data_IF_261006318607
#
_entry.id   IF_261006318607
#
_cell.length_a   1.000
_cell.length_b   1.000
_cell.length_c   1.000
_cell.angle_alpha   90.00
_cell.angle_beta   90.00
_cell.angle_gamma   90.00
#
_symmetry.space_group_name_H-M   'P 1'
#
loop_
_entity.id
_entity.type
_entity.pdbx_description
1 polymer ?
#
# COMPACT_ATOMS: atom_id res chain seq x y z
N UNK A 1 -34.37 11.46 10.21
CA UNK A 1 -32.99 11.59 9.14
C UNK A 1 -32.45 10.02 9.42
N UNK A 2 -32.35 9.82 11.03
CA UNK A 2 -31.51 8.59 11.29
C UNK A 2 -32.05 7.19 11.34
N UNK A 3 -33.56 7.24 10.73
CA UNK A 3 -34.48 6.07 10.55
C UNK A 3 -34.45 6.23 9.19
N UNK A 4 -34.30 7.04 8.29
CA UNK A 4 -34.54 6.70 7.15
C UNK A 4 -32.86 6.14 6.48
N UNK A 5 -31.81 6.27 6.64
CA UNK A 5 -30.44 6.22 6.97
C UNK A 5 -30.46 4.66 7.18
N UNK A 6 -31.44 4.41 8.35
CA UNK A 6 -31.25 2.94 8.87
C UNK A 6 -32.33 1.72 7.85
N UNK A 7 -33.56 2.58 7.03
CA UNK A 7 -33.67 2.26 6.39
C UNK A 7 -32.95 1.40 5.26
N UNK A 8 -32.58 2.78 4.73
CA UNK A 8 -31.17 2.28 3.30
C UNK A 8 -30.43 1.19 3.64
N UNK A 9 -29.76 1.69 4.50
CA UNK A 9 -28.65 0.62 4.97
C UNK A 9 -29.15 -1.18 5.16
N UNK A 10 -30.19 -1.10 5.90
CA UNK A 10 -31.02 -2.51 5.97
C UNK A 10 -31.04 -3.22 4.51
N UNK A 11 -31.71 -2.21 3.71
CA UNK A 11 -32.33 -2.93 2.30
C UNK A 11 -31.32 -2.72 1.22
N UNK A 12 -29.76 -1.85 1.72
CA UNK A 12 -28.64 -1.99 0.72
C UNK A 12 -28.30 -3.32 0.35
N UNK A 13 -28.59 -3.74 -1.14
CA UNK A 13 -28.33 -5.25 -1.68
C UNK A 13 -26.98 -5.76 -1.34
N UNK A 14 -25.93 -4.60 -1.65
CA UNK A 14 -24.41 -5.14 -1.26
C UNK A 14 -24.48 -5.51 0.31
N UNK A 15 -24.75 -4.27 1.20
CA UNK A 15 -25.07 -5.08 2.69
C UNK A 15 -25.46 -6.28 3.50
N UNK A 16 -26.67 -6.49 2.66
CA UNK A 16 -26.83 -7.98 2.76
C UNK A 16 -26.08 -9.27 1.70
N UNK A 17 -25.65 -9.00 0.98
CA UNK A 17 -24.74 -9.96 0.19
C UNK A 17 -23.67 -10.44 0.57
N UNK A 18 -22.78 -8.92 1.56
CA UNK A 18 -21.55 -9.37 2.33
C UNK A 18 -21.81 -9.68 3.38
N UNK A 19 -23.34 -9.21 4.65
CA UNK A 19 -23.62 -10.61 5.22
C UNK A 19 -23.66 -11.80 5.43
N UNK A 20 -24.10 -12.14 4.65
CA UNK A 20 -24.62 -13.50 3.92
C UNK A 20 -23.28 -14.47 3.23
N UNK A 21 -22.50 -13.56 2.94
CA UNK A 21 -20.53 -13.89 2.44
C UNK A 21 -19.82 -14.62 4.15
N UNK A 22 -20.41 -13.52 4.51
CA UNK A 22 -19.82 -13.48 6.21
C UNK A 22 -19.97 -14.50 6.61
N UNK A 23 -21.80 -15.10 6.84
CA UNK A 23 -21.70 -16.30 7.51
C UNK A 23 -21.51 -17.57 6.79
N UNK A 24 -21.94 -17.24 5.69
CA UNK A 24 -21.07 -18.26 4.54
C UNK A 24 -19.63 -18.66 5.28
N UNK A 25 -18.77 -17.96 5.56
CA UNK A 25 -16.96 -17.50 5.78
C UNK A 25 -16.82 -18.46 6.74
N UNK A 26 -17.66 -18.48 7.64
CA UNK A 26 -18.28 -18.85 9.60
C UNK A 26 -18.94 -19.71 9.36
N UNK A 27 -19.05 -20.33 8.63
CA UNK A 27 -20.01 -21.84 8.92
C UNK A 27 -21.68 -21.29 9.50
N UNK A 28 -21.59 -20.34 9.45
CA UNK A 28 -22.93 -20.25 10.44
C UNK A 28 -24.50 -19.69 9.37
N UNK A 29 -25.31 -20.54 9.86
CA UNK A 29 -26.96 -20.45 9.22
C UNK A 29 -27.13 -18.83 9.62
N UNK A 30 -27.89 -18.16 8.12
CA UNK A 30 -28.13 -17.37 7.72
C UNK A 30 -29.58 -16.93 9.16
N UNK A 31 -29.93 -17.92 9.62
CA UNK A 31 -31.18 -17.89 10.70
C UNK A 31 -30.46 -17.36 12.25
N UNK A 32 -29.02 -17.68 12.13
CA UNK A 32 -28.10 -17.16 13.54
C UNK A 32 -28.25 -18.76 14.11
N UNK A 33 -27.30 -18.84 15.28
CA UNK A 33 -27.12 -19.72 16.23
C UNK A 33 -27.83 -19.63 18.03
N UNK A 34 -28.78 -18.93 18.05
CA UNK A 34 -29.56 -18.70 19.25
C UNK A 34 -28.58 -19.22 20.64
N UNK A 35 -28.15 -20.49 20.83
CA UNK A 35 -27.77 -21.26 21.71
C UNK A 35 -26.69 -20.17 22.06
N UNK A 36 -25.51 -19.51 21.14
CA UNK A 36 -24.48 -19.12 20.94
C UNK A 36 -24.33 -17.93 21.24
N UNK A 37 -25.51 -17.41 20.72
CA UNK A 37 -25.56 -15.71 20.79
C UNK A 37 -25.61 -14.97 19.73
N UNK A 38 -25.74 -15.67 18.43
CA UNK A 38 -25.44 -15.32 17.18
C UNK A 38 -26.83 -15.19 16.52
N UNK A 39 -27.10 -14.16 16.13
CA UNK A 39 -28.23 -14.02 15.72
C UNK A 39 -28.34 -13.97 14.21
N UNK A 40 -29.62 -13.85 13.87
CA UNK A 40 -29.62 -14.16 11.95
C UNK A 40 -28.59 -12.97 11.50
N UNK A 41 -28.78 -13.28 10.05
CA UNK A 41 -28.23 -12.83 9.30
C UNK A 41 -29.20 -11.01 9.24
N UNK A 42 -29.90 -11.21 9.00
CA UNK A 42 -31.51 -10.37 8.98
C UNK A 42 -31.41 -9.33 10.60
N UNK A 43 -31.55 -10.20 11.79
CA UNK A 43 -30.98 -9.53 12.73
C UNK A 43 -29.52 -9.05 13.11
N UNK A 44 -28.65 -9.19 12.58
CA UNK A 44 -27.50 -8.35 12.77
C UNK A 44 -27.37 -7.07 11.83
N UNK A 45 -27.76 -7.65 10.34
CA UNK A 45 -28.32 -6.55 9.63
C UNK A 45 -29.08 -5.36 9.89
N UNK A 46 -30.33 -5.65 11.10
CA UNK A 46 -30.98 -4.54 11.40
C UNK A 46 -30.58 -3.80 12.77
N UNK A 47 -29.52 -4.37 13.62
CA UNK A 47 -28.79 -3.80 14.56
C UNK A 47 -27.72 -3.04 14.30
N UNK A 48 -26.90 -3.31 13.26
CA UNK A 48 -26.12 -2.42 12.66
C UNK A 48 -27.07 -1.14 11.61
N UNK A 49 -28.30 -1.30 11.29
CA UNK A 49 -28.85 -0.51 10.98
C UNK A 49 -28.97 0.72 11.99
N UNK A 50 -29.42 0.31 13.19
CA UNK A 50 -30.18 1.31 14.25
C UNK A 50 -28.79 1.52 14.95
N UNK A 51 -27.71 1.22 14.83
CA UNK A 51 -26.92 1.37 15.26
C UNK A 51 -26.51 2.88 14.68
N UNK A 52 -26.38 2.57 13.04
CA UNK A 52 -26.10 3.93 12.29
C UNK A 52 -26.89 4.73 12.59
N UNK A 53 -28.12 4.66 12.58
CA UNK A 53 -29.13 5.57 12.77
C UNK A 53 -29.20 6.51 13.51
N UNK A 54 -28.70 5.47 14.47
CA UNK A 54 -28.98 6.53 15.85
C UNK A 54 -27.66 7.10 15.62
N UNK A 55 -26.19 6.44 15.79
CA UNK A 55 -25.12 7.72 15.74
C UNK A 55 -25.35 8.80 14.88
N UNK A 56 -25.95 8.65 13.65
CA UNK A 56 -26.86 9.58 12.53
C UNK A 56 -27.31 10.89 13.49
N UNK A 57 -28.54 10.34 14.51
CA UNK A 57 -29.35 11.55 14.93
C UNK A 57 -28.62 12.01 15.99
N UNK A 58 -27.52 11.33 16.57
CA UNK A 58 -26.79 11.96 18.05
C UNK A 58 -25.61 12.74 17.20
N UNK A 59 -25.37 13.37 16.01
CA UNK A 59 -24.75 13.93 15.19
C UNK A 59 -23.00 13.12 14.99
N UNK A 60 -21.88 14.27 14.66
CA UNK A 60 -20.37 13.44 13.98
C UNK A 60 -19.62 12.85 15.55
N UNK A 61 -19.91 13.42 16.69
CA UNK A 61 -19.47 12.73 17.95
C UNK A 61 -20.01 11.57 18.25
N UNK A 62 -21.72 11.40 18.07
CA UNK A 62 -22.49 9.74 18.45
C UNK A 62 -21.50 9.46 17.40
N UNK A 63 -21.59 9.33 15.81
CA UNK A 63 -21.34 8.73 14.58
C UNK A 63 -20.09 8.13 15.25
N UNK A 64 -18.58 8.89 15.88
CA UNK A 64 -17.66 8.04 15.38
C UNK A 64 -17.55 7.64 16.90
N UNK A 65 -18.23 7.04 17.96
CA UNK A 65 -18.52 6.33 19.19
C UNK A 65 -18.85 5.07 19.06
N UNK A 66 -19.43 5.08 18.17
CA UNK A 66 -20.45 3.94 17.75
C UNK A 66 -20.19 2.92 16.65
N UNK A 67 -19.26 3.60 15.42
CA UNK A 67 -18.70 2.86 14.25
C UNK A 67 -17.24 2.56 14.71
N UNK A 68 -16.30 3.30 15.99
CA UNK A 68 -15.27 3.05 16.04
C UNK A 68 -14.61 1.81 16.05
N UNK A 69 -15.43 0.59 16.83
CA UNK A 69 -15.57 -0.66 17.08
C UNK A 69 -15.21 -1.65 15.72
N UNK A 70 -15.90 -0.90 14.32
CA UNK A 70 -16.04 -1.23 12.97
C UNK A 70 -14.70 -0.45 12.06
N UNK A 71 -13.60 0.29 12.47
CA UNK A 71 -12.72 0.74 12.08
C UNK A 71 -11.97 -0.49 11.57
N UNK A 72 -11.47 -1.47 12.43
CA UNK A 72 -10.58 -2.29 12.01
C UNK A 72 -11.15 -2.91 10.24
N UNK A 73 -11.95 -3.26 10.54
CA UNK A 73 -13.17 -4.24 9.53
C UNK A 73 -13.05 -3.14 8.07
N UNK A 74 -13.57 -2.04 8.11
CA UNK A 74 -13.91 -0.94 7.24
C UNK A 74 -13.01 0.09 7.06
N UNK A 75 -11.97 0.50 7.41
CA UNK A 75 -10.81 1.04 7.19
C UNK A 75 -11.64 2.62 8.37
N UNK A 76 -10.52 3.61 8.38
CA UNK A 76 -11.00 4.64 8.98
C UNK A 76 -12.00 5.20 7.98
N UNK A 77 -13.16 5.97 8.15
CA UNK A 77 -14.45 6.49 7.51
C UNK A 77 -14.21 7.80 8.16
N UNK A 78 -13.83 8.84 7.61
CA UNK A 78 -14.04 10.41 7.77
C UNK A 78 -15.41 10.71 8.32
N UNK A 79 -15.13 11.12 9.42
CA UNK A 79 -16.60 11.50 9.89
C UNK A 79 -17.74 12.65 9.45
N UNK A 80 -17.28 12.96 8.55
CA UNK A 80 -17.74 14.14 7.27
C UNK A 80 -18.63 13.73 6.26
N UNK A 81 -18.60 12.39 6.20
CA UNK A 81 -19.10 11.53 5.20
C UNK A 81 -20.74 11.91 5.21
N UNK A 82 -21.12 12.82 3.63
CA UNK A 82 -22.79 13.39 4.23
C UNK A 82 -23.73 12.87 2.91
N UNK A 83 -24.65 12.10 3.31
CA UNK A 83 -25.40 11.68 2.15
C UNK A 83 -26.03 13.36 1.16
N UNK A 84 -25.85 12.90 -0.27
CA UNK A 84 -25.97 14.04 -0.56
C UNK A 84 -27.48 13.73 -1.82
N UNK A 85 -28.57 12.57 -1.30
CA UNK A 85 -29.82 12.69 -1.59
C UNK A 85 -29.91 11.57 -3.10
N UNK A 86 -28.58 11.37 -3.26
CA UNK A 86 -29.00 10.90 -4.59
C UNK A 86 -27.95 9.26 -4.46
N UNK A 87 -28.32 8.53 -3.32
CA UNK A 87 -28.41 7.01 -2.61
C UNK A 87 -27.03 6.60 -2.34
N UNK A 88 -26.13 7.58 -2.68
CA UNK A 88 -24.35 7.52 -2.46
C UNK A 88 -23.98 8.06 -1.00
N UNK A 89 -22.99 7.45 -0.49
CA UNK A 89 -22.13 8.37 0.60
C UNK A 89 -21.22 9.13 -0.13
N UNK A 90 -21.07 10.51 0.16
CA UNK A 90 -19.86 11.41 -0.33
C UNK A 90 -19.17 11.64 0.85
N UNK A 91 -17.56 11.21 0.33
CA UNK A 91 -16.69 11.49 1.34
C UNK A 91 -15.83 13.14 1.01
N UNK A 92 -17.07 13.79 1.94
CA UNK A 92 -15.70 15.33 1.20
C UNK A 92 -14.50 15.57 1.38
N UNK A 93 -13.82 15.38 0.15
CA UNK A 93 -12.27 15.49 0.18
C UNK A 93 -11.84 17.30 -0.02
N UNK A 94 -11.60 17.66 1.00
CA UNK A 94 -10.73 18.97 1.45
C UNK A 94 -9.44 19.10 1.47
N UNK A 95 -8.89 19.63 0.30
CA UNK A 95 -7.28 20.19 -0.03
C UNK A 95 -7.48 20.93 1.45
N UNK A 96 -6.51 21.29 2.47
CA UNK A 96 -6.64 22.71 3.63
C UNK A 96 -4.62 22.67 3.42
N UNK A 97 -4.35 23.70 2.54
CA UNK A 97 -3.34 24.59 2.62
C UNK A 97 -3.15 25.51 4.10
N UNK A 98 -2.24 24.79 4.94
CA UNK A 98 -1.33 26.03 6.23
C UNK A 98 -0.50 26.64 5.54
N UNK A 99 -1.44 27.60 6.28
CA UNK A 99 -0.42 29.06 5.57
C UNK A 99 0.76 28.81 6.92
N UNK A 100 2.31 29.25 6.11
CA UNK A 100 3.11 29.38 7.40
C UNK A 100 3.65 27.76 7.90
N UNK A 101 3.39 26.87 7.54
CA UNK A 101 3.81 25.38 8.03
C UNK A 101 4.84 24.82 6.59
N UNK A 102 5.45 24.82 7.38
CA UNK A 102 7.04 23.88 6.42
C UNK A 102 7.58 22.61 7.12
N UNK A 103 7.96 21.92 5.79
CA UNK A 103 8.54 20.63 6.29
C UNK A 103 10.09 21.04 5.75
N UNK A 104 10.98 20.79 6.40
CA UNK A 104 11.80 20.23 6.37
C UNK A 104 12.89 18.79 6.18
N UNK A 105 13.33 18.72 5.12
CA UNK A 105 14.48 17.42 5.32
C UNK A 105 15.69 17.72 4.41
N UNK A 106 16.42 17.09 5.05
CA UNK A 106 18.05 16.88 3.80
C UNK A 106 18.09 15.68 3.64
N UNK A 107 18.60 16.02 2.19
CA UNK A 107 19.28 14.65 1.76
C UNK A 107 20.37 14.47 1.07
N UNK A 108 20.53 13.18 0.80
CA UNK A 108 22.25 13.05 0.00
C UNK A 108 21.97 11.78 -0.64
N UNK A 109 22.71 12.22 -1.98
CA UNK A 109 22.21 11.53 -3.24
C UNK A 109 24.07 10.87 -3.34
N UNK A 110 24.52 9.54 -3.29
CA UNK A 110 26.01 8.75 -4.04
C UNK A 110 25.36 8.46 -5.13
N UNK A 111 26.72 8.20 -6.54
CA UNK A 111 26.98 7.53 -7.53
C UNK A 111 28.51 7.17 -7.27
N UNK A 112 28.55 5.84 -7.47
CA UNK A 112 29.94 5.94 -7.74
C UNK A 112 30.36 4.39 -8.92
N UNK A 113 31.20 4.35 -9.72
CA UNK A 113 31.72 3.72 -10.36
C UNK A 113 32.92 3.18 -10.39
N UNK A 114 33.33 2.21 -9.95
CA UNK A 114 35.35 1.67 -9.80
C UNK A 114 34.89 0.56 -11.15
N UNK A 115 35.89 0.71 -12.21
CA UNK A 115 36.72 0.30 -13.26
C UNK A 115 37.80 -0.80 -12.51
N UNK A 116 37.65 -2.21 -11.94
CA UNK A 116 38.36 -2.91 -11.61
C UNK A 116 39.13 -4.07 -12.52
N UNK A 117 39.07 -4.20 -13.63
CA UNK A 117 39.89 -4.01 -14.99
C UNK A 117 38.98 -3.72 -15.80
N UNK A 118 39.39 -3.77 -17.35
CA UNK A 118 38.83 -3.80 -18.75
C UNK A 118 37.01 -4.27 -18.83
N UNK A 119 37.01 -5.53 -18.31
CA UNK A 119 36.02 -6.38 -18.14
C UNK A 119 35.00 -6.43 -17.08
N UNK A 120 35.26 -5.56 -15.84
CA UNK A 120 34.43 -5.97 -14.61
C UNK A 120 34.52 -4.18 -14.24
N UNK A 121 32.96 -3.69 -14.01
CA UNK A 121 32.81 -2.53 -13.47
C UNK A 121 32.26 -2.83 -11.95
N UNK A 122 32.39 -1.90 -10.76
CA UNK A 122 31.68 -2.44 -9.47
C UNK A 122 30.91 -0.96 -9.78
N UNK A 123 29.49 -1.16 -9.38
CA UNK A 123 28.87 0.40 -9.33
C UNK A 123 28.10 0.16 -8.21
N UNK A 124 27.74 1.52 -7.30
CA UNK A 124 26.68 1.96 -6.08
C UNK A 124 26.49 2.86 -6.07
N UNK A 125 24.70 3.16 -6.14
CA UNK A 125 23.93 4.49 -5.74
C UNK A 125 23.09 4.19 -4.62
N UNK A 126 23.53 5.41 -3.60
CA UNK A 126 22.36 5.73 -3.04
C UNK A 126 21.94 7.06 -2.88
N UNK A 127 20.69 6.80 -1.24
CA UNK A 127 19.98 7.82 -1.54
C UNK A 127 19.70 8.12 0.38
N UNK A 128 19.85 9.30 1.14
CA UNK A 128 19.41 9.20 2.28
C UNK A 128 18.47 10.65 2.34
N UNK A 129 18.24 10.41 3.57
CA UNK A 129 17.36 11.49 3.31
C UNK A 129 16.93 11.46 5.21
N UNK A 130 17.27 12.55 5.90
CA UNK A 130 16.99 12.96 7.91
C UNK A 130 15.23 12.44 7.56
N UNK A 131 14.64 12.67 7.16
CA UNK A 131 13.05 12.49 7.53
C UNK A 131 12.52 12.17 6.50
N UNK A 132 11.87 11.62 6.91
CA UNK A 132 10.25 11.03 5.75
C UNK A 132 8.90 11.41 6.34
N UNK A 133 8.67 11.43 7.56
CA UNK A 133 7.82 11.71 8.24
C UNK A 133 7.75 11.98 9.41
N UNK A 134 6.58 12.99 9.76
CA UNK A 134 6.24 14.03 10.32
C UNK A 134 5.13 14.10 11.51
N UNK A 135 5.58 13.80 12.58
CA UNK A 135 4.21 13.03 13.38
C UNK A 135 3.75 14.12 14.25
N UNK A 136 1.89 14.62 14.38
CA UNK A 136 1.73 16.25 15.16
C UNK A 136 2.51 15.62 17.21
N UNK A 137 2.74 16.63 17.16
CA UNK A 137 3.55 16.52 18.77
C UNK A 137 4.81 16.39 19.14
N UNK A 138 5.27 15.80 17.91
CA UNK A 138 6.95 15.93 17.58
C UNK A 138 7.86 17.00 17.41
N UNK A 139 8.96 16.84 17.32
CA UNK A 139 9.87 18.70 17.25
C UNK A 139 9.62 18.96 15.89
N UNK A 140 9.42 18.21 14.90
CA UNK A 140 9.15 18.88 13.49
C UNK A 140 8.08 18.79 12.86
N UNK A 141 6.97 18.49 13.99
CA UNK A 141 5.32 19.15 13.02
C UNK A 141 5.20 19.85 13.05
N UNK A 142 6.01 21.03 13.17
CA UNK A 142 5.48 22.49 12.85
C UNK A 142 3.79 23.14 13.26
N UNK A 143 3.20 22.58 13.93
CA UNK A 143 1.87 22.37 14.31
C UNK A 143 0.67 22.09 13.55
N UNK A 144 1.37 20.83 12.75
CA UNK A 144 -0.06 20.32 11.81
C UNK A 144 -0.80 19.48 12.72
N UNK A 145 -2.04 19.37 12.18
CA UNK A 145 -3.01 18.41 13.34
C UNK A 145 -2.98 16.75 12.64
N UNK A 146 -1.91 16.40 12.09
CA UNK A 146 -1.87 15.08 11.28
C UNK A 146 -0.59 15.04 10.94
N UNK A 147 -0.30 13.72 10.44
CA UNK A 147 0.61 13.08 10.03
C UNK A 147 1.36 13.15 8.73
N UNK A 148 2.19 13.58 8.18
CA UNK A 148 2.62 13.72 6.62
C UNK A 148 3.88 13.16 6.68
N UNK A 149 4.05 12.61 5.09
CA UNK A 149 4.90 11.63 4.99
C UNK A 149 5.28 11.87 3.54
N UNK A 150 6.32 11.86 3.30
CA UNK A 150 7.23 12.04 1.75
C UNK A 150 7.12 10.79 0.92
N UNK A 151 6.08 9.72 1.16
CA UNK A 151 6.16 8.45 0.55
C UNK A 151 7.81 7.50 -0.10
N UNK A 152 8.58 7.65 1.21
CA UNK A 152 9.91 7.50 0.24
C UNK A 152 10.74 6.83 1.60
N UNK A 153 11.28 5.67 1.14
CA UNK A 153 12.66 5.40 2.19
C UNK A 153 13.17 6.00 2.57
N UNK A 154 13.70 6.40 4.15
CA UNK A 154 14.97 7.07 4.43
C UNK A 154 16.54 6.91 4.30
N UNK A 155 16.90 5.60 3.86
CA UNK A 155 17.91 4.95 3.47
C UNK A 155 17.27 4.04 2.09
N UNK A 156 17.91 3.91 1.16
CA UNK A 156 18.29 3.10 -0.32
C UNK A 156 19.63 2.77 -0.48
N UNK A 157 20.01 1.78 -1.40
CA UNK A 157 21.22 1.51 -2.16
C UNK A 157 21.13 0.41 -2.99
N UNK A 158 21.52 0.81 -3.91
CA UNK A 158 21.91 -0.27 -5.35
C UNK A 158 23.36 -0.33 -5.43
N UNK A 159 23.61 -2.06 -5.51
CA UNK A 159 24.98 -2.00 -5.56
C UNK A 159 25.21 -3.70 -6.42
N UNK A 160 26.10 -3.62 -7.34
CA UNK A 160 26.33 -4.35 -8.39
C UNK A 160 27.88 -4.56 -9.13
N UNK A 161 28.22 -5.18 -9.84
CA UNK A 161 28.88 -5.55 -10.48
C UNK A 161 28.21 -6.06 -12.07
N UNK A 162 29.12 -5.24 -12.83
CA UNK A 162 29.09 -5.67 -14.25
C UNK A 162 30.11 -6.42 -14.76
N UNK A 163 30.22 -7.28 -15.59
CA UNK A 163 31.17 -8.10 -16.53
C UNK A 163 30.38 -8.47 -17.74
N UNK A 164 31.98 -8.17 -18.57
CA UNK A 164 31.73 -8.07 -20.62
C UNK A 164 33.07 -8.47 -20.72
N UNK A 165 32.67 -9.91 -21.55
CA UNK A 165 34.16 -10.36 -21.89
C UNK A 165 33.74 -11.08 -23.14
N UNK A 166 34.35 -10.35 -24.67
CA UNK A 166 34.54 -11.97 -25.53
C UNK A 166 32.82 -11.96 -25.98
N UNK A 167 32.33 -13.13 -25.72
CA UNK A 167 31.06 -13.24 -25.92
C UNK A 167 30.29 -13.00 -24.83
N UNK A 168 30.70 -13.04 -24.03
CA UNK A 168 29.92 -13.33 -22.42
C UNK A 168 29.59 -11.37 -21.66
N UNK A 169 28.64 -11.63 -21.40
CA UNK A 169 28.00 -10.11 -20.77
C UNK A 169 27.17 -10.74 -19.35
N UNK A 170 27.67 -10.11 -18.69
CA UNK A 170 26.61 -10.78 -17.32
C UNK A 170 26.41 -9.53 -16.17
N UNK A 171 25.57 -9.24 -14.93
CA UNK A 171 25.48 -8.29 -14.09
C UNK A 171 24.87 -9.35 -13.32
N UNK A 172 25.05 -8.71 -11.79
CA UNK A 172 24.94 -8.84 -10.29
C UNK A 172 24.39 -7.67 -9.71
N UNK A 173 23.24 -7.67 -9.66
CA UNK A 173 22.74 -6.50 -8.29
C UNK A 173 22.01 -6.90 -7.63
N UNK A 174 22.23 -5.95 -6.27
CA UNK A 174 21.61 -6.00 -5.15
C UNK A 174 20.89 -4.93 -4.83
N UNK A 175 19.79 -4.76 -4.67
CA UNK A 175 18.93 -3.02 -3.84
C UNK A 175 18.36 -3.59 -2.86
N UNK A 176 18.61 -2.36 -2.02
CA UNK A 176 17.98 -2.38 -0.53
C UNK A 176 17.55 -1.54 -0.48
N UNK A 177 15.90 -1.24 -0.19
CA UNK A 177 15.25 -0.33 0.66
C UNK A 177 14.70 -0.25 1.85
N UNK A 178 14.72 0.87 2.55
CA UNK A 178 14.18 0.70 4.15
C UNK A 178 12.63 0.79 4.25
N UNK A 179 11.96 0.40 4.84
CA UNK A 179 10.45 0.39 5.56
C UNK A 179 10.24 1.89 5.61
N UNK A 180 8.98 2.23 5.14
CA UNK A 180 8.08 3.67 5.23
C UNK A 180 6.93 3.53 5.43
N UNK A 181 6.11 4.47 5.85
CA UNK A 181 5.34 4.65 6.10
C UNK A 181 4.69 5.62 4.77
N UNK A 182 3.48 5.06 3.98
CA UNK A 182 3.05 5.68 2.95
C UNK A 182 1.08 6.37 3.29
N UNK A 183 0.86 7.30 3.10
CA UNK A 183 -0.22 7.90 2.67
C UNK A 183 -0.15 8.69 1.30
N UNK A 184 -1.44 7.74 0.46
CA UNK A 184 -2.22 8.11 -0.73
C UNK A 184 -3.40 8.23 -0.58
N UNK A 185 -3.67 9.24 0.36
CA UNK A 185 -5.19 9.80 0.65
C UNK A 185 -6.08 8.13 1.48
N UNK A 186 -6.77 7.90 0.78
CA UNK A 186 -7.66 7.01 1.79
C UNK A 186 -6.59 5.49 1.81
N UNK A 187 -5.65 5.31 0.87
CA UNK A 187 -5.10 4.39 1.08
C UNK A 187 -3.26 4.48 1.59
N UNK A 188 -3.17 3.82 3.36
CA UNK A 188 -2.29 4.46 3.95
C UNK A 188 -1.79 3.29 4.66
N UNK A 189 -1.02 2.87 5.00
CA UNK A 189 0.33 1.74 5.90
C UNK A 189 2.06 1.63 5.07
N UNK A 190 2.48 0.42 6.08
CA UNK A 190 3.45 0.48 6.11
C UNK A 190 4.11 -0.46 4.55
N UNK A 191 5.18 0.52 3.93
CA UNK A 191 5.43 -0.53 2.83
C UNK A 191 6.97 -1.04 3.27
N UNK A 192 7.02 -2.18 3.43
CA UNK A 192 8.04 -2.83 3.87
C UNK A 192 9.43 -2.96 3.03
N UNK A 193 10.31 -3.32 4.32
CA UNK A 193 11.59 -3.06 3.67
C UNK A 193 12.07 -4.19 2.40
N UNK A 194 12.28 -3.96 1.64
CA UNK A 194 12.95 -4.47 0.46
C UNK A 194 14.41 -5.28 0.10
N UNK A 195 14.95 -6.16 0.31
CA UNK A 195 16.26 -6.73 -0.32
C UNK A 195 16.10 -7.74 -1.38
N UNK A 196 16.34 -7.10 -2.50
CA UNK A 196 16.22 -7.70 -4.08
C UNK A 196 17.65 -8.14 -4.39
N UNK A 197 17.79 -9.10 -4.61
CA UNK A 197 18.67 -9.10 -5.79
C UNK A 197 18.02 -9.75 -7.59
N UNK A 198 18.68 -8.91 -8.57
CA UNK A 198 19.04 -9.12 -9.74
C UNK A 198 20.20 -10.05 -10.07
N UNK A 199 19.48 -10.59 -11.58
CA UNK A 199 20.99 -11.53 -12.16
C UNK A 199 20.86 -11.08 -14.03
N UNK A 200 21.31 -11.09 -14.45
CA UNK A 200 21.59 -10.72 -16.24
C UNK A 200 22.85 -11.97 -16.71
N UNK A 201 22.25 -12.35 -17.66
CA UNK A 201 23.40 -13.00 -18.33
C UNK A 201 22.95 -13.04 -19.60
N UNK A 202 24.06 -12.68 -20.63
CA UNK A 202 24.01 -12.50 -21.78
C UNK A 202 24.67 -13.17 -22.85
N UNK A 203 24.40 -14.24 -23.75
CA UNK A 203 25.67 -14.52 -24.71
C UNK A 203 25.47 -14.31 -26.27
N UNK A 204 26.38 -14.12 -26.73
CA UNK A 204 26.79 -13.86 -28.37
C UNK A 204 26.66 -15.02 -28.94
N UNK A 205 25.93 -16.52 -29.06
CA UNK A 205 26.10 -17.40 -29.96
C UNK A 205 26.63 -17.37 -30.97
N UNK A 206 26.16 -16.36 -32.05
CA UNK A 206 27.08 -15.96 -33.25
C UNK A 206 26.56 -13.96 -33.60
N UNK A 207 27.28 -13.87 -34.36
CA UNK A 207 27.37 -12.68 -34.35
C UNK A 207 25.83 -11.95 -34.76
N UNK A 208 24.95 -12.86 -35.47
CA UNK A 208 23.41 -12.94 -35.78
C UNK A 208 22.48 -12.94 -34.38
N UNK A 209 23.48 -14.22 -33.72
CA UNK A 209 22.35 -14.36 -32.82
C UNK A 209 22.92 -14.23 -31.02
N UNK A 210 21.90 -13.63 -30.50
CA UNK A 210 22.11 -13.27 -28.91
C UNK A 210 21.34 -14.06 -28.17
N UNK A 211 21.58 -14.41 -27.08
CA UNK A 211 20.27 -14.95 -25.81
C UNK A 211 20.58 -13.92 -24.74
N UNK A 212 19.59 -13.48 -24.03
CA UNK A 212 19.51 -12.95 -22.59
C UNK A 212 18.93 -13.72 -21.73
N UNK A 213 19.02 -14.20 -20.48
CA UNK A 213 18.66 -14.58 -19.42
C UNK A 213 18.57 -12.94 -18.27
N UNK A 214 17.80 -12.49 -17.60
CA UNK A 214 17.30 -11.87 -16.94
C UNK A 214 16.11 -12.30 -15.98
N UNK A 215 16.77 -12.40 -14.31
CA UNK A 215 15.89 -12.51 -13.14
C UNK A 215 15.80 -11.35 -12.80
N UNK A 216 14.89 -10.78 -12.37
CA UNK A 216 14.83 -9.87 -10.93
C UNK A 216 14.26 -10.53 -9.64
N UNK A 217 14.58 -10.17 -8.24
CA UNK A 217 14.12 -10.90 -7.40
C UNK A 217 14.63 -12.24 -7.22
N UNK A 218 15.37 -13.14 -7.60
CA UNK A 218 16.05 -13.76 -7.39
C UNK A 218 15.35 -15.17 -6.18
N UNK A 219 15.68 -14.16 -5.13
CA UNK A 219 15.26 -14.73 -4.03
C UNK A 219 13.95 -14.66 -3.46
N UNK A 220 13.06 -14.13 -4.48
CA UNK A 220 10.88 -14.17 -4.38
C UNK A 220 11.00 -13.64 -2.91
N UNK A 221 11.46 -12.51 -2.71
CA UNK A 221 10.67 -12.00 -1.43
C UNK A 221 10.11 -11.25 -1.98
N UNK A 222 8.73 -11.75 -1.47
CA UNK A 222 6.79 -10.90 -1.62
C UNK A 222 7.20 -9.59 -1.24
N UNK A 223 6.53 -8.84 -1.87
CA UNK A 223 7.25 -7.18 -1.83
C UNK A 223 5.71 -6.18 -2.23
N UNK A 224 5.43 -5.58 -1.66
CA UNK A 224 4.44 -4.48 -2.35
C UNK A 224 5.27 -3.11 -2.24
N UNK A 225 5.15 -2.37 -4.03
CA UNK A 225 5.52 -1.09 -3.83
C UNK A 225 4.97 -0.56 -3.06
N UNK A 226 3.28 -0.09 -3.13
CA UNK A 226 3.05 0.31 -1.75
C UNK A 226 1.55 -0.41 -1.27
N UNK A 227 0.83 -0.19 -0.65
CA UNK A 227 0.06 -1.16 0.24
C UNK A 227 -0.94 -1.45 -0.11
N UNK A 228 -1.43 -0.61 -1.45
CA UNK A 228 -2.49 -1.25 -2.50
C UNK A 228 -2.42 -1.91 -3.23
N UNK A 229 -0.67 -1.62 -3.69
CA UNK A 229 -0.01 -2.64 -5.12
C UNK A 229 -0.48 -3.92 -5.19
N UNK A 230 -0.46 -4.96 -6.30
CA UNK A 230 -0.54 -6.22 -6.17
C UNK A 230 1.03 -7.03 -5.77
N UNK A 231 0.94 -8.15 -5.18
CA UNK A 231 2.58 -8.77 -4.50
C UNK A 231 3.45 -8.79 -5.85
N UNK A 232 4.42 -8.28 -5.90
CA UNK A 232 5.53 -8.63 -6.38
C UNK A 232 6.21 -9.55 -6.01
N UNK A 233 6.99 -10.72 -6.83
CA UNK A 233 7.46 -11.81 -6.63
C UNK A 233 9.10 -11.57 -8.04
N UNK A 234 9.34 -12.91 -7.79
CA UNK A 234 10.27 -13.17 -9.13
C UNK A 234 9.90 -13.28 -10.40
N UNK A 235 10.70 -12.28 -11.33
CA UNK A 235 10.66 -12.34 -12.80
C UNK A 235 11.90 -12.95 -13.24
N UNK A 236 11.00 -14.17 -14.43
CA UNK A 236 12.88 -14.32 -15.17
C UNK A 236 11.95 -14.44 -16.46
N UNK A 237 13.03 -13.88 -17.38
CA UNK A 237 12.15 -13.69 -19.05
C UNK A 237 13.67 -14.32 -19.37
N UNK A 238 13.75 -15.12 -20.69
CA UNK A 238 14.76 -15.43 -21.67
C UNK A 238 14.59 -14.60 -22.86
N UNK A 239 15.14 -13.90 -23.64
CA UNK A 239 15.28 -13.16 -25.01
C UNK A 239 16.38 -14.24 -25.74
N UNK A 240 15.76 -13.93 -26.91
CA UNK A 240 16.56 -14.39 -27.72
C UNK A 240 16.51 -13.41 -29.23
N UNK A 241 17.41 -12.82 -29.73
CA UNK A 241 17.18 -11.79 -30.19
C UNK A 241 18.36 -12.31 -31.64
N UNK A 242 17.86 -12.05 -32.99
CA UNK A 242 18.28 -12.74 -34.36
C UNK A 242 18.61 -11.43 -34.99
N UNK A 243 19.49 -11.23 -35.88
CA UNK A 243 19.81 -10.24 -36.61
C UNK A 243 19.91 -10.60 -37.68
N UNK A 244 19.07 -9.91 -39.25
CA UNK A 244 18.99 -10.32 -40.63
C UNK A 244 19.53 -9.82 -41.55
#
# INVERSE_FOLDING_TARGET
LGAQVAADFASSPGVIADMEALYASQGWPLTGIPAFGIPSSSDAIAGLAGAAGGAFAQGGAGFDAQIAPLYPIIGTVETTAVPQGDGLMHIPAGYRRFDGATRSHVGADMSMEYFLNDNVTLWLNSSWLSQNEWIPGESNDDGLPFSSYLNAPKFKYRAGVQYSKDKVRGSLAFQHDDSFNSNQGFFSGEVQEKNLFDVNIGYNVSDNLKLDLSATNVLDQKYRAFPTMPVIGRRTVLKLTFDY
#
